data_IF_174049500041
#
_entry.id   IF_174049500041
#
_cell.length_a   1.000
_cell.length_b   1.000
_cell.length_c   1.000
_cell.angle_alpha   90.00
_cell.angle_beta   90.00
_cell.angle_gamma   90.00
#
_symmetry.space_group_name_H-M   'P 1'
#
loop_
_entity.id
_entity.type
_entity.pdbx_description
1 polymer ?
#
# COMPACT_ATOMS: atom_id res chain seq x y z
N UNK A 1 -4.69 -3.04 -20.85
CA UNK A 1 -6.15 -2.64 -20.31
C UNK A 1 -6.29 -2.25 -19.12
N UNK A 2 -6.53 -1.05 -18.72
CA UNK A 2 -6.09 -0.92 -16.92
C UNK A 2 -7.94 -0.01 -17.13
N UNK A 3 -8.70 -0.61 -16.73
CA UNK A 3 -9.63 0.27 -16.17
C UNK A 3 -9.53 1.27 -14.85
N UNK A 4 -9.67 2.45 -15.18
CA UNK A 4 -9.62 3.57 -14.18
C UNK A 4 -11.16 4.13 -13.85
N UNK A 5 -11.07 4.59 -12.70
CA UNK A 5 -12.33 5.15 -11.54
C UNK A 5 -12.90 6.24 -12.82
N UNK A 6 -13.61 6.11 -13.13
CA UNK A 6 -15.40 6.53 -14.28
C UNK A 6 -14.89 5.68 -15.66
N UNK A 7 -14.99 4.67 -15.35
CA UNK A 7 -15.09 3.64 -16.67
C UNK A 7 -14.09 4.12 -18.16
N UNK A 8 -13.23 4.92 -17.36
CA UNK A 8 -11.87 5.01 -18.25
C UNK A 8 -10.76 4.19 -18.90
N UNK A 9 -10.71 3.94 -19.83
CA UNK A 9 -9.89 2.69 -20.21
C UNK A 9 -8.43 3.73 -19.68
N UNK A 10 -7.17 2.92 -19.66
CA UNK A 10 -5.84 2.74 -20.09
C UNK A 10 -5.41 2.27 -20.85
N UNK A 11 -4.53 2.34 -22.58
CA UNK A 11 -4.35 1.38 -22.84
C UNK A 11 -2.28 2.04 -22.39
N UNK A 12 -1.82 0.52 -23.31
CA UNK A 12 -0.45 0.83 -22.97
C UNK A 12 -0.08 0.27 -24.28
N UNK A 13 0.67 1.14 -25.38
CA UNK A 13 1.05 0.65 -26.63
C UNK A 13 2.54 0.56 -26.62
N UNK A 14 3.25 0.31 -27.38
CA UNK A 14 4.66 -0.32 -27.89
C UNK A 14 4.73 0.80 -29.38
N UNK A 15 5.07 1.76 -29.47
CA UNK A 15 4.98 2.45 -30.51
C UNK A 15 6.61 2.59 -31.48
N UNK A 16 7.02 3.04 -32.42
CA UNK A 16 8.07 3.64 -33.07
C UNK A 16 7.57 4.98 -33.51
N UNK A 17 9.54 5.43 -33.29
CA UNK A 17 9.11 7.30 -33.42
C UNK A 17 9.61 7.32 -34.86
N UNK A 18 9.40 8.79 -34.86
CA UNK A 18 9.65 8.98 -37.09
C UNK A 18 11.70 8.52 -37.03
N UNK A 19 12.26 8.61 -36.03
CA UNK A 19 14.04 7.51 -36.29
C UNK A 19 13.83 6.63 -35.87
N UNK A 20 12.68 5.35 -35.73
CA UNK A 20 12.90 4.44 -35.34
C UNK A 20 13.28 3.43 -33.87
N UNK A 21 12.75 4.90 -33.29
CA UNK A 21 12.89 4.31 -32.13
C UNK A 21 11.60 3.81 -31.04
N UNK A 22 11.98 2.65 -30.34
CA UNK A 22 10.73 2.33 -29.74
C UNK A 22 10.67 3.54 -28.29
N UNK A 23 9.19 3.80 -28.25
CA UNK A 23 8.22 4.44 -27.57
C UNK A 23 7.28 3.55 -26.81
N UNK A 24 6.40 4.07 -25.68
CA UNK A 24 6.20 3.36 -24.89
C UNK A 24 4.58 4.42 -24.65
N UNK A 25 3.54 4.57 -25.56
CA UNK A 25 2.41 5.05 -25.45
C UNK A 25 1.78 4.99 -24.45
N UNK A 26 0.94 5.44 -23.65
CA UNK A 26 -0.36 5.29 -22.18
C UNK A 26 -1.12 6.30 -22.74
N UNK A 27 -2.45 5.71 -23.33
CA UNK A 27 -3.67 6.48 -24.04
C UNK A 27 -5.02 6.32 -22.74
N UNK A 28 -5.25 7.30 -22.73
CA UNK A 28 -6.64 7.54 -22.12
C UNK A 28 -7.79 7.49 -23.50
N UNK A 29 -8.90 7.19 -22.61
CA UNK A 29 -9.81 7.39 -23.83
C UNK A 29 -10.03 8.61 -23.76
N UNK A 30 -10.67 9.44 -23.37
CA UNK A 30 -10.67 11.40 -23.44
C UNK A 30 -9.62 11.56 -23.91
N UNK A 31 -8.66 11.04 -25.13
CA UNK A 31 -7.85 11.70 -25.69
C UNK A 31 -6.14 11.91 -24.87
N UNK A 32 -6.08 11.88 -23.93
CA UNK A 32 -5.09 12.31 -22.90
C UNK A 32 -4.06 11.47 -23.39
N UNK A 33 -2.87 11.32 -24.25
CA UNK A 33 -1.86 10.56 -24.30
C UNK A 33 -0.55 11.04 -23.77
N UNK A 34 0.32 9.87 -23.09
CA UNK A 34 1.83 10.21 -22.58
C UNK A 34 2.55 9.11 -23.19
N UNK A 35 3.63 9.76 -24.42
CA UNK A 35 4.75 9.73 -25.05
C UNK A 35 6.13 9.32 -24.01
N UNK A 36 6.35 7.86 -23.99
CA UNK A 36 7.60 8.02 -22.97
C UNK A 36 8.55 7.13 -24.23
N UNK A 37 9.18 7.42 -23.33
CA UNK A 37 10.81 6.58 -23.98
C UNK A 37 11.17 5.50 -23.02
N UNK A 38 11.52 4.61 -23.33
CA UNK A 38 11.81 3.18 -22.65
C UNK A 38 12.08 3.16 -21.08
N UNK A 39 13.12 4.12 -20.88
CA UNK A 39 13.41 4.17 -19.98
C UNK A 39 12.87 5.26 -18.76
N UNK A 40 12.00 6.34 -19.11
CA UNK A 40 10.67 6.67 -18.20
C UNK A 40 10.21 5.93 -17.89
N UNK A 41 9.33 4.87 -18.91
CA UNK A 41 8.00 4.00 -18.43
C UNK A 41 8.88 3.06 -18.00
N UNK A 42 10.03 2.62 -17.29
CA UNK A 42 10.30 1.73 -16.71
C UNK A 42 10.01 2.77 -15.44
N UNK A 43 11.04 4.01 -15.16
CA UNK A 43 11.28 4.66 -13.85
C UNK A 43 9.52 4.95 -13.56
N UNK A 44 8.84 5.20 -14.50
CA UNK A 44 7.13 5.34 -13.88
C UNK A 44 6.72 3.99 -13.58
N UNK A 45 6.84 3.20 -14.08
CA UNK A 45 6.43 1.41 -13.12
C UNK A 45 7.13 1.47 -12.04
N UNK A 46 8.66 1.24 -11.57
CA UNK A 46 8.94 1.15 -10.49
C UNK A 46 8.38 2.27 -9.62
N UNK A 47 7.85 3.35 -9.57
CA UNK A 47 7.04 4.34 -8.75
C UNK A 47 5.76 3.64 -8.62
N UNK A 48 5.20 3.17 -9.54
CA UNK A 48 3.60 2.80 -9.57
C UNK A 48 3.96 1.61 -8.46
N UNK A 49 4.75 0.79 -8.50
CA UNK A 49 5.16 -0.49 -7.65
C UNK A 49 5.23 -0.09 -6.56
N UNK A 50 6.05 1.22 -6.16
CA UNK A 50 6.81 1.48 -4.59
C UNK A 50 5.71 2.20 -4.10
N UNK A 51 4.58 3.06 -4.60
CA UNK A 51 3.60 3.87 -4.27
C UNK A 51 2.19 2.69 -3.71
N UNK A 52 2.37 1.43 -4.55
CA UNK A 52 1.12 0.62 -4.00
C UNK A 52 2.11 -0.16 -3.17
N UNK A 53 3.28 -0.52 -2.46
CA UNK A 53 3.97 -1.54 -1.78
C UNK A 53 3.52 -0.68 -0.46
N UNK A 54 4.15 1.12 -0.54
CA UNK A 54 3.52 1.52 0.48
C UNK A 54 2.35 2.06 1.00
N UNK A 55 1.28 1.67 0.29
CA UNK A 55 -0.26 1.83 0.41
C UNK A 55 -0.71 0.18 1.29
N UNK A 56 -0.49 -0.81 0.85
CA UNK A 56 -0.50 -1.79 1.64
C UNK A 56 0.20 -2.19 3.16
N UNK A 57 1.27 -1.84 3.27
CA UNK A 57 2.31 -1.57 3.92
C UNK A 57 1.61 -0.84 4.93
N UNK A 58 0.20 0.69 4.58
CA UNK A 58 -0.12 1.63 5.62
C UNK A 58 -1.33 0.77 5.89
N UNK A 59 -2.19 0.28 5.13
CA UNK A 59 -3.37 -0.59 5.28
C UNK A 59 -3.13 -1.67 6.53
N UNK A 60 -1.94 -2.46 6.24
CA UNK A 60 -1.51 -3.66 7.56
C UNK A 60 -1.50 -2.69 8.95
N UNK A 61 -0.65 -1.90 8.47
CA UNK A 61 -0.27 -1.33 9.91
C UNK A 61 -1.41 -0.36 10.88
N UNK A 62 -2.70 0.10 9.77
CA UNK A 62 -3.39 0.02 10.61
C UNK A 62 -4.32 -1.10 11.08
N UNK A 63 -4.69 -1.87 10.28
CA UNK A 63 -5.28 -3.17 10.76
C UNK A 63 -4.43 -3.77 11.89
N UNK A 64 -3.13 -3.62 12.37
CA UNK A 64 -2.54 -4.52 13.22
C UNK A 64 -2.41 -3.32 14.60
N UNK A 65 -2.73 -2.14 14.31
CA UNK A 65 -3.07 -1.13 15.38
C UNK A 65 -4.83 -1.26 16.36
N UNK A 66 -5.31 -1.92 15.45
CA UNK A 66 -6.78 -2.65 16.47
C UNK A 66 -6.63 -3.43 16.69
N UNK A 67 -5.52 -4.82 17.08
CA UNK A 67 -5.04 -6.12 17.70
C UNK A 67 -4.85 -5.89 18.99
N UNK A 68 -4.05 -4.28 19.25
CA UNK A 68 -3.51 -3.91 20.36
C UNK A 68 -4.04 -2.71 21.10
N UNK A 69 -5.35 -2.54 20.94
CA UNK A 69 -6.28 -2.18 21.48
C UNK A 69 -7.49 -2.96 22.97
N UNK A 70 -7.26 -4.12 22.41
CA UNK A 70 -8.34 -5.16 23.22
C UNK A 70 -7.38 -6.28 23.73
N UNK A 71 -7.18 -5.55 24.99
CA UNK A 71 -7.50 -6.06 26.61
C UNK A 71 -7.27 -5.27 27.62
N UNK A 72 -8.39 -4.74 27.71
CA UNK A 72 -8.46 -4.11 29.01
C UNK A 72 -9.29 -5.21 29.67
N UNK A 73 -9.12 -5.88 30.64
CA UNK A 73 -9.73 -6.90 31.49
C UNK A 73 -10.19 -5.55 32.93
N UNK A 74 -10.93 -5.08 32.30
CA UNK A 74 -12.22 -4.51 33.88
C UNK A 74 -12.43 -5.58 34.81
N UNK A 75 -11.64 -5.87 36.23
CA UNK A 75 -12.06 -6.20 36.87
C UNK A 75 -11.34 -5.46 38.47
N UNK A 76 -11.93 -4.34 38.54
CA UNK A 76 -12.25 -4.49 40.20
C UNK A 76 -12.82 -5.22 40.60
N UNK A 77 -12.48 -5.66 41.51
CA UNK A 77 -13.03 -6.32 42.87
C UNK A 77 -11.89 -7.47 43.77
N UNK A 78 -11.59 -7.04 44.98
CA UNK A 78 -11.72 -7.25 46.04
C UNK A 78 -10.70 -8.42 46.35
N UNK A 79 -10.01 -8.27 47.66
CA UNK A 79 -9.34 -9.52 48.53
C UNK A 79 -7.61 -9.07 48.67
N UNK A 80 -7.22 -8.58 49.35
CA UNK A 80 -7.11 -8.95 50.69
C UNK A 80 -6.28 -10.04 51.17
N UNK A 81 -5.29 -11.06 50.94
CA UNK A 81 -4.17 -12.21 51.36
C UNK A 81 -3.09 -11.89 51.05
N UNK A 82 -2.20 -12.04 51.84
CA UNK A 82 -1.89 -11.82 52.88
C UNK A 82 -0.52 -11.70 53.34
N UNK A 83 0.52 -10.87 53.83
CA UNK A 83 1.56 -10.77 54.73
C UNK A 83 1.92 -11.50 55.43
N UNK A 84 2.59 -12.57 55.34
CA UNK A 84 2.70 -13.42 56.94
C UNK A 84 4.01 -14.18 56.50
N UNK A 85 5.07 -13.15 57.22
CA UNK A 85 5.81 -13.54 58.44
C UNK A 85 5.77 -15.01 58.79
N UNK A 86 6.80 -15.85 58.35
CA UNK A 86 7.54 -16.37 59.62
C UNK A 86 8.53 -17.14 58.79
N UNK A 87 9.30 -17.05 60.25
CA UNK A 87 11.07 -17.75 59.88
C UNK A 87 10.77 -18.80 60.66
N UNK A 88 12.09 -19.63 59.91
CA UNK A 88 12.71 -21.03 60.43
C UNK A 88 14.21 -21.14 59.29
N UNK A 89 15.46 -21.70 59.54
CA UNK A 89 16.01 -21.77 60.99
C UNK A 89 17.28 -21.46 60.44
#
# INVERSE_FOLDING_TARGET
>A
MIEIESGTVLDINLKEDTQGRDRVELALQNGCTLDLTPHQARVLATELIMAVNRAEVRSNLRHSQNMVRGHAPVERKRGLLGQALFAAK
#
